data_IF_252445211343
#
_entry.id   IF_252445211343
#
_cell.length_a   1.000
_cell.length_b   1.000
_cell.length_c   1.000
_cell.angle_alpha   90.00
_cell.angle_beta   90.00
_cell.angle_gamma   90.00
#
_symmetry.space_group_name_H-M   'P 1'
#
loop_
_entity.id
_entity.type
_entity.pdbx_description
1 polymer ?
#
# COMPACT_ATOMS: atom_id res chain seq x y z
N UNK A 1 -0.06 15.56 -2.46
CA UNK A 1 0.13 16.45 -1.73
C UNK A 1 0.81 17.83 -2.42
N UNK A 2 2.00 17.22 -3.73
CA UNK A 2 2.59 18.11 -4.48
C UNK A 2 1.88 18.77 -5.44
N UNK A 3 0.66 18.07 -5.50
CA UNK A 3 -0.05 18.75 -6.37
C UNK A 3 -1.30 20.02 -6.57
N UNK A 4 -1.18 21.05 -7.27
CA UNK A 4 -2.24 22.15 -6.52
C UNK A 4 -3.53 21.37 -7.00
N UNK A 5 -4.73 21.75 -6.06
CA UNK A 5 -6.38 21.12 -6.01
C UNK A 5 -5.79 19.77 -5.19
N UNK A 6 -5.06 18.73 -5.10
CA UNK A 6 -4.72 17.86 -4.11
C UNK A 6 -5.90 17.45 -3.14
N UNK A 7 -5.70 18.85 -2.55
CA UNK A 7 -7.14 19.02 -1.30
C UNK A 7 -8.74 18.47 -1.74
N UNK A 8 -8.83 18.47 -2.87
CA UNK A 8 -10.00 18.05 -3.24
C UNK A 8 -10.02 16.32 -3.56
N UNK A 9 -9.48 15.90 -3.64
CA UNK A 9 -9.29 14.13 -3.66
C UNK A 9 -8.57 13.76 -2.92
N UNK A 10 -7.72 14.07 -2.48
CA UNK A 10 -6.67 13.67 -1.12
C UNK A 10 -7.20 13.82 0.37
N UNK A 11 -7.41 12.45 1.05
CA UNK A 11 -8.40 11.95 1.91
C UNK A 11 -7.62 12.33 3.16
N UNK A 12 -6.29 11.32 3.19
CA UNK A 12 -5.65 11.35 4.04
C UNK A 12 -4.48 9.91 3.92
N UNK A 13 -3.90 9.76 4.94
CA UNK A 13 -2.85 8.31 4.79
C UNK A 13 -2.76 8.26 6.15
N UNK A 14 -2.24 6.71 6.11
CA UNK A 14 -2.21 6.33 8.00
C UNK A 14 -0.64 5.55 7.23
N UNK A 15 0.44 6.18 8.44
CA UNK A 15 1.22 5.27 8.67
C UNK A 15 1.38 4.24 9.32
N UNK A 16 1.09 3.16 8.99
CA UNK A 16 0.84 2.03 9.82
C UNK A 16 2.51 1.16 10.30
N UNK A 17 3.21 1.66 10.92
CA UNK A 17 4.28 1.58 11.15
C UNK A 17 4.24 0.43 11.48
N UNK A 18 3.79 0.17 13.14
CA UNK A 18 3.73 -1.33 13.76
C UNK A 18 2.86 -2.22 13.63
N UNK A 19 2.94 -2.91 13.77
CA UNK A 19 2.07 -4.20 13.74
C UNK A 19 0.74 -3.76 14.39
N UNK A 20 0.48 -3.42 15.55
CA UNK A 20 -0.28 -3.41 16.38
C UNK A 20 -1.57 -1.81 15.38
N UNK A 21 -0.95 -0.84 14.80
CA UNK A 21 -1.23 -0.15 13.92
C UNK A 21 -2.11 -0.80 12.97
N UNK A 22 -1.28 -1.47 12.21
CA UNK A 22 -2.00 -2.01 11.21
C UNK A 22 -3.37 -2.86 11.56
N UNK A 23 -2.90 -3.61 12.49
CA UNK A 23 -4.51 -4.38 13.13
C UNK A 23 -5.58 -3.58 14.08
N UNK A 24 -5.28 -2.56 14.95
CA UNK A 24 -6.43 -1.65 15.29
C UNK A 24 -6.83 -0.77 14.67
N UNK A 25 -6.19 0.24 13.72
CA UNK A 25 -6.90 1.57 12.81
C UNK A 25 -7.09 0.25 11.39
N UNK A 26 -6.15 -0.28 10.70
CA UNK A 26 -6.81 -0.92 9.64
C UNK A 26 -7.58 -2.16 9.69
N UNK A 27 -7.66 -2.80 10.73
CA UNK A 27 -7.93 -4.00 10.78
C UNK A 27 -7.43 -4.94 9.81
N UNK A 28 -6.06 -5.12 10.03
CA UNK A 28 -5.26 -6.22 9.15
C UNK A 28 -5.52 -7.73 10.33
N UNK A 29 -5.96 -8.74 9.85
CA UNK A 29 -5.69 -9.91 10.34
C UNK A 29 -4.74 -10.77 10.00
N UNK A 30 -4.20 -10.25 8.87
CA UNK A 30 -2.84 -11.80 8.54
C UNK A 30 -1.86 -11.60 9.40
N UNK A 31 -1.82 -13.36 9.53
CA UNK A 31 -0.64 -13.55 10.35
C UNK A 31 0.93 -12.67 10.05
N UNK A 32 1.08 -12.67 8.51
CA UNK A 32 2.67 -12.10 8.11
C UNK A 32 1.93 -10.71 7.55
N UNK A 33 2.76 -9.62 8.30
CA UNK A 33 2.43 -8.39 7.74
C UNK A 33 2.89 -7.51 5.92
N UNK A 34 4.01 -8.38 5.64
CA UNK A 34 4.60 -8.81 4.49
C UNK A 34 3.87 -9.57 3.91
N UNK A 35 2.35 -9.32 3.26
CA UNK A 35 1.94 -10.84 2.32
C UNK A 35 1.19 -10.08 1.54
N UNK A 36 0.41 -10.81 0.23
CA UNK A 36 -0.77 -10.26 -0.49
C UNK A 36 -1.82 -10.18 0.79
N UNK A 37 -2.73 -11.00 1.71
CA UNK A 37 -3.52 -10.66 2.43
C UNK A 37 -3.32 -9.30 3.51
N UNK A 38 -2.14 -9.08 3.84
CA UNK A 38 -2.15 -8.33 4.83
C UNK A 38 -2.40 -6.56 3.55
N UNK A 39 -1.76 -6.61 2.97
CA UNK A 39 -1.60 -5.58 1.65
C UNK A 39 -2.95 -5.15 1.04
N UNK A 40 -3.85 -6.31 0.85
CA UNK A 40 -4.87 -6.33 0.64
C UNK A 40 -6.28 -5.25 1.74
N UNK A 41 -6.03 -6.16 2.66
CA UNK A 41 -6.71 -5.58 4.20
C UNK A 41 -6.16 -4.02 4.83
N UNK A 42 -4.95 -4.09 4.00
CA UNK A 42 -4.52 -2.39 4.16
C UNK A 42 -5.42 -1.68 3.68
N UNK A 43 -5.45 -1.86 2.31
CA UNK A 43 -6.12 -0.62 1.27
C UNK A 43 -7.22 -0.29 1.69
N UNK A 44 -8.02 -1.67 1.69
CA UNK A 44 -9.67 -1.94 2.34
C UNK A 44 -10.12 -1.13 3.71
N UNK A 45 -8.79 -1.38 4.55
CA UNK A 45 -8.92 -0.59 5.44
C UNK A 45 -8.96 1.06 5.69
N UNK A 46 -8.06 1.48 4.78
CA UNK A 46 -7.87 2.79 4.66
C UNK A 46 -8.99 3.32 4.27
N UNK A 47 -9.97 2.90 2.73
CA UNK A 47 -10.55 3.36 2.22
C UNK A 47 -12.10 4.03 3.50
N UNK A 48 -11.99 2.49 4.47
CA UNK A 48 -12.99 2.47 5.53
C UNK A 48 -12.55 3.68 6.69
N UNK A 49 -11.69 4.16 6.91
CA UNK A 49 -10.95 4.97 7.53
C UNK A 49 -11.53 6.36 7.41
N UNK A 50 -10.85 6.30 5.68
CA UNK A 50 -10.79 7.98 5.63
C UNK A 50 -11.89 8.14 5.00
N UNK A 51 -13.04 7.38 4.88
CA UNK A 51 -13.99 7.38 3.60
C UNK A 51 -13.73 7.76 2.42
N UNK A 52 -12.71 7.15 2.05
CA UNK A 52 -11.94 7.68 0.69
C UNK A 52 -12.72 6.16 -0.38
N UNK A 53 -13.13 6.84 -1.76
CA UNK A 53 -13.55 6.04 -2.79
C UNK A 53 -12.78 4.99 -2.93
N UNK A 54 -11.34 5.57 -2.80
CA UNK A 54 -9.88 4.35 -3.30
C UNK A 54 -8.78 4.52 -1.94
N UNK A 55 -8.28 3.06 -1.96
CA UNK A 55 -7.41 3.17 -1.16
C UNK A 55 -6.60 2.04 -1.71
N UNK A 56 -5.05 2.65 -1.10
CA UNK A 56 -3.95 1.89 -1.41
C UNK A 56 -3.13 1.25 -0.67
N UNK A 57 -2.43 0.87 -0.62
CA UNK A 57 -1.52 0.28 0.44
C UNK A 57 -0.12 0.21 -0.39
N UNK A 58 0.80 -0.13 0.74
CA UNK A 58 2.23 -0.72 0.61
C UNK A 58 2.39 -1.24 1.93
N UNK A 59 2.92 -3.01 1.88
CA UNK A 59 3.59 -3.33 2.97
C UNK A 59 4.80 -3.77 2.11
N UNK A 60 6.10 -4.13 2.85
CA UNK A 60 7.30 -4.18 2.08
C UNK A 60 8.57 -4.68 3.74
N UNK A 61 9.57 -5.18 2.70
CA UNK A 61 10.87 -4.91 3.59
C UNK A 61 11.69 -4.28 2.91
N UNK A 62 12.19 -3.03 3.81
CA UNK A 62 12.93 -1.97 3.09
C UNK A 62 14.51 -2.44 3.23
N UNK A 63 14.46 -3.10 4.07
CA UNK A 63 16.09 -3.62 4.99
C UNK A 63 16.73 -2.80 5.69
N UNK A 64 17.81 -3.14 6.56
CA UNK A 64 18.56 -4.19 5.63
C UNK A 64 18.36 -5.66 6.16
N UNK A 65 17.33 -5.42 7.19
CA UNK A 65 17.39 -7.54 7.51
C UNK A 65 15.92 -7.91 7.57
N UNK A 66 15.41 -8.83 6.70
CA UNK A 66 14.78 -9.90 6.45
C UNK A 66 13.66 -9.25 7.29
N UNK A 67 11.63 -9.69 6.77
CA UNK A 67 11.39 -9.57 7.98
C UNK A 67 9.93 -10.90 7.09
N UNK A 68 9.29 -11.84 8.29
CA UNK A 68 8.21 -12.69 7.95
C UNK A 68 8.87 -13.34 7.18
N UNK A 69 10.39 -13.71 6.88
CA UNK A 69 10.88 -14.59 6.08
C UNK A 69 10.83 -14.33 4.55
N UNK A 70 10.82 -12.74 4.39
CA UNK A 70 10.73 -12.17 2.79
C UNK A 70 12.05 -11.82 3.29
N UNK A 71 12.47 -11.52 1.61
CA UNK A 71 14.01 -11.24 0.75
C UNK A 71 13.70 -9.64 1.44
N UNK A 72 14.65 -8.48 1.03
CA UNK A 72 14.66 -7.20 1.39
C UNK A 72 14.47 -6.84 0.17
N UNK A 73 13.90 -6.23 0.11
CA UNK A 73 13.04 -5.57 -1.01
C UNK A 73 11.98 -5.63 -2.01
N UNK A 74 11.02 -6.85 -1.48
CA UNK A 74 9.94 -7.74 -1.59
C UNK A 74 9.21 -6.30 -0.87
N UNK A 75 8.03 -6.14 -1.88
CA UNK A 75 7.31 -5.22 -1.67
C UNK A 75 5.30 -5.46 -2.03
N UNK A 76 4.70 -5.79 -1.17
CA UNK A 76 3.06 -6.19 -1.85
C UNK A 76 2.87 -4.72 -2.03
N UNK A 77 1.99 -4.19 -3.13
CA UNK A 77 0.82 -2.97 -3.13
C UNK A 77 -0.53 -3.44 -3.73
N UNK A 78 -1.29 -2.81 -2.76
CA UNK A 78 -2.77 -3.14 -3.06
C UNK A 78 -3.67 -1.98 -3.21
N UNK A 79 -4.95 -1.82 -3.87
CA UNK A 79 -5.45 -1.15 -4.47
C UNK A 79 -6.92 -1.27 -4.73
N UNK A 80 -7.63 -0.89 -3.92
CA UNK A 80 -9.30 -0.89 -3.82
C UNK A 80 -9.88 0.05 -4.79
N UNK A 81 -10.43 -0.30 -5.59
CA UNK A 81 -11.19 0.58 -6.38
C UNK A 81 -12.73 0.66 -6.20
N UNK A 82 -13.71 1.21 -6.71
CA UNK A 82 -14.66 1.67 -6.30
C UNK A 82 -15.55 0.28 -7.15
N UNK A 83 -16.01 -0.48 -7.30
CA UNK A 83 -17.43 -1.86 -7.62
C UNK A 83 -16.40 -2.53 -7.83
N UNK A 84 -15.14 -3.02 -7.75
CA UNK A 84 -13.95 -3.73 -8.14
C UNK A 84 -12.85 -4.79 -7.14
N UNK A 85 -13.02 -6.01 -7.18
CA UNK A 85 -12.58 -6.59 -6.17
C UNK A 85 -11.19 -5.97 -5.98
N UNK A 86 -10.51 -5.99 -5.03
CA UNK A 86 -9.12 -5.46 -3.94
C UNK A 86 -8.35 -6.27 -4.67
N UNK A 87 -7.35 -5.60 -5.48
CA UNK A 87 -6.15 -6.30 -6.25
C UNK A 87 -4.97 -5.87 -5.84
N UNK A 88 -3.96 -7.06 -5.31
CA UNK A 88 -2.35 -6.64 -4.93
C UNK A 88 -1.60 -7.41 -5.78
N UNK A 89 -0.23 -6.97 -6.18
CA UNK A 89 0.95 -6.79 -6.94
C UNK A 89 1.82 -7.46 -6.27
N UNK A 90 2.59 -7.96 -5.91
CA UNK A 90 4.55 -7.77 -5.40
C UNK A 90 5.15 -7.73 -6.79
N UNK A 91 6.50 -7.14 -6.05
CA UNK A 91 7.88 -6.91 -6.68
C UNK A 91 8.73 -7.07 -5.91
N UNK A 92 9.94 -7.34 -6.72
CA UNK A 92 10.80 -7.32 -5.78
C UNK A 92 11.92 -5.91 -6.16
N UNK A 93 12.26 -4.99 -5.80
CA UNK A 93 12.89 -3.97 -5.52
C UNK A 93 14.29 -3.88 -5.28
N UNK A 94 15.51 -3.20 -6.61
CA UNK A 94 16.74 -3.37 -5.86
C UNK A 94 17.33 -1.90 -4.48
N UNK A 95 18.47 -2.41 -4.06
CA UNK A 95 18.92 -1.05 -3.79
C UNK A 95 18.86 -1.12 -2.05
N UNK A 96 19.46 -0.13 -1.76
CA UNK A 96 19.10 0.22 -0.32
C UNK A 96 17.76 0.62 0.31
N UNK A 97 17.45 1.00 1.64
CA UNK A 97 16.16 0.97 2.01
C UNK A 97 15.88 2.27 1.45
N UNK A 98 16.44 3.73 1.02
CA UNK A 98 16.47 4.59 1.22
C UNK A 98 15.15 4.44 -0.50
N UNK A 99 16.40 3.75 -1.87
CA UNK A 99 16.03 3.67 -2.87
C UNK A 99 14.80 2.08 -2.52
N UNK A 100 14.83 2.11 -2.12
CA UNK A 100 12.76 0.84 -2.19
C UNK A 100 12.25 1.55 -1.58
N UNK A 101 12.27 2.41 -0.93
CA UNK A 101 11.22 3.48 -0.31
C UNK A 101 11.05 4.12 -1.48
N UNK A 102 11.18 4.99 -1.75
CA UNK A 102 11.49 5.72 -3.25
C UNK A 102 10.99 5.00 -4.50
N UNK A 103 11.40 3.43 -4.88
CA UNK A 103 10.57 3.16 -5.98
C UNK A 103 9.58 2.22 -5.74
N UNK A 104 9.12 2.29 -4.44
CA UNK A 104 8.04 2.07 -4.11
C UNK A 104 6.63 2.63 -4.35
N UNK A 105 6.79 4.25 -3.83
CA UNK A 105 6.31 5.37 -3.96
C UNK A 105 5.77 5.58 -5.37
N UNK A 106 6.57 5.53 -6.64
CA UNK A 106 6.83 5.82 -7.75
C UNK A 106 6.01 4.84 -8.54
N UNK A 107 6.21 3.37 -8.64
CA UNK A 107 5.92 2.10 -8.74
C UNK A 107 4.15 2.09 -8.55
N UNK A 108 4.42 2.53 -6.91
CA UNK A 108 2.64 2.64 -6.50
C UNK A 108 1.53 3.23 -7.28
N UNK A 109 2.23 4.45 -7.02
CA UNK A 109 1.71 5.40 -8.21
C UNK A 109 1.53 5.37 -9.44
N UNK A 110 2.29 4.58 -9.91
CA UNK A 110 2.18 4.54 -11.63
C UNK A 110 1.05 3.37 -11.82
N UNK A 111 1.13 2.58 -11.07
CA UNK A 111 0.09 1.79 -11.17
C UNK A 111 -1.31 1.98 -10.88
N UNK A 112 -1.75 2.60 -9.87
CA UNK A 112 -2.62 3.32 -9.56
C UNK A 112 -3.37 4.36 -10.84
N UNK A 113 -2.04 4.77 -11.74
CA UNK A 113 -2.89 5.89 -12.32
C UNK A 113 -3.06 5.12 -13.27
N UNK A 114 -2.51 3.79 -13.84
CA UNK A 114 -2.96 2.76 -14.73
C UNK A 114 -4.74 2.04 -14.26
N UNK A 115 -4.05 1.61 -13.27
CA UNK A 115 -5.76 1.40 -12.87
C UNK A 115 -6.79 1.92 -13.15
N UNK A 116 -6.80 3.52 -12.85
CA UNK A 116 -7.99 4.63 -12.84
C UNK A 116 -8.42 5.24 -14.23
N UNK A 117 -7.16 4.70 -15.33
CA UNK A 117 -7.11 4.93 -17.04
C UNK A 117 -8.07 4.03 -17.17
N UNK A 118 -8.42 2.58 -16.66
CA UNK A 118 -8.99 1.69 -17.10
C UNK A 118 -10.52 1.51 -16.37
N UNK A 119 -11.03 2.45 -15.44
CA UNK A 119 -12.35 2.49 -15.04
C UNK A 119 -13.02 3.44 -16.13
N UNK A 120 -14.14 2.96 -16.28
CA UNK A 120 -15.32 3.04 -16.83
C UNK A 120 -15.51 5.08 -16.95
#
# INVERSE_FOLDING_TARGET
>A
MNVPGASRTFQGSIASYATDVKRSVLGVTADEVVSQESAEQMAVGAQKVLGADVGIAATGVAGPDQQDGQPVGTVWFAFALPGLPVEAVSTRLPGDRERIRQFSTISLLNILRMRLDQLP
#
